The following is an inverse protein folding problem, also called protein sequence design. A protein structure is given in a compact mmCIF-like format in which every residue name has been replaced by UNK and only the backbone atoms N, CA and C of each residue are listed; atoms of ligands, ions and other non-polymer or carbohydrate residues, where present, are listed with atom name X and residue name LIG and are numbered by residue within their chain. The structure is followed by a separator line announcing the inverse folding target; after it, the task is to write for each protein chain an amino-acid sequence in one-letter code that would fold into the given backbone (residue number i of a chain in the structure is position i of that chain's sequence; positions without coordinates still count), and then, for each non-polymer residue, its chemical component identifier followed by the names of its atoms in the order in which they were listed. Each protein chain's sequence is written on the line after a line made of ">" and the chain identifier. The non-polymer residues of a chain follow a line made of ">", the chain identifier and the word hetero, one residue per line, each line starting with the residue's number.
data_IF_344249587301
#
_entry.id   IF_344249587301
#
_cell.length_a   1.000
_cell.length_b   1.000
_cell.length_c   1.000
_cell.angle_alpha   90.00
_cell.angle_beta   90.00
_cell.angle_gamma   90.00
#
_symmetry.space_group_name_H-M   'P 1'
#
loop_
_entity.id
_entity.type
_entity.pdbx_description
1 polymer ?
#
# COMPACT_ATOMS: atom_id res chain seq x y z
N UNK A 1 15.69 -80.02 30.55
CA UNK A 1 16.23 -80.11 31.90
C UNK A 1 16.42 -78.37 31.97
N UNK A 2 16.37 -77.71 32.58
CA UNK A 2 16.48 -77.08 34.07
C UNK A 2 17.34 -75.98 33.70
N UNK A 3 17.02 -74.59 34.50
CA UNK A 3 16.61 -74.65 35.41
C UNK A 3 16.27 -72.71 35.81
N UNK A 4 15.26 -72.70 36.50
CA UNK A 4 14.50 -70.94 37.16
C UNK A 4 15.74 -70.79 37.95
N UNK A 5 15.86 -69.24 37.73
CA UNK A 5 16.60 -68.22 38.76
C UNK A 5 15.90 -67.19 38.89
N UNK A 6 14.84 -66.88 39.79
CA UNK A 6 14.18 -65.37 40.06
C UNK A 6 15.36 -64.45 40.65
N UNK A 7 15.10 -63.24 40.31
CA UNK A 7 15.76 -62.14 40.72
C UNK A 7 14.91 -60.89 40.67
N UNK A 8 14.53 -60.43 42.46
CA UNK A 8 13.75 -59.37 42.61
C UNK A 8 13.81 -58.00 41.89
N UNK A 9 12.36 -57.12 41.95
CA UNK A 9 12.20 -56.32 41.27
C UNK A 9 12.27 -55.37 42.70
N UNK A 10 13.63 -53.92 42.21
CA UNK A 10 13.22 -53.12 43.22
C UNK A 10 12.39 -51.80 42.86
N UNK A 11 11.21 -51.86 43.34
CA UNK A 11 10.07 -50.27 42.54
C UNK A 11 11.13 -49.01 43.24
N UNK A 12 11.70 -48.41 41.93
CA UNK A 12 11.91 -47.08 41.83
C UNK A 12 10.82 -46.14 42.02
N UNK A 13 9.84 -45.65 42.32
CA UNK A 13 9.17 -44.18 41.47
C UNK A 13 9.76 -43.34 41.49
N UNK A 14 10.04 -42.84 40.11
CA UNK A 14 10.02 -41.30 39.46
C UNK A 14 9.22 -40.30 40.05
N UNK A 15 9.32 -39.51 40.89
CA UNK A 15 8.93 -38.62 41.26
C UNK A 15 8.89 -37.49 40.29
N UNK A 16 7.66 -37.22 39.02
CA UNK A 16 7.46 -36.55 38.22
C UNK A 16 7.45 -35.48 38.23
N UNK A 17 8.28 -34.32 38.19
CA UNK A 17 8.41 -32.91 37.80
C UNK A 17 7.30 -32.61 36.72
N UNK A 18 6.50 -32.31 36.96
CA UNK A 18 5.68 -32.07 35.80
C UNK A 18 6.01 -30.45 35.77
N UNK A 19 7.11 -29.97 34.30
CA UNK A 19 7.10 -28.79 34.02
C UNK A 19 6.08 -28.56 33.29
N UNK A 20 5.31 -28.25 34.05
CA UNK A 20 4.19 -26.60 33.68
C UNK A 20 4.86 -25.92 32.78
N UNK A 21 4.76 -26.35 31.21
CA UNK A 21 4.81 -25.23 29.93
C UNK A 21 3.90 -24.40 30.02
N UNK A 22 3.52 -23.54 30.64
CA UNK A 22 3.07 -22.13 30.66
C UNK A 22 3.40 -21.69 29.11
N UNK A 23 2.59 -22.40 28.37
CA UNK A 23 2.67 -21.48 27.09
C UNK A 23 2.07 -20.44 27.31
N UNK A 24 2.43 -19.33 27.64
CA UNK A 24 1.81 -18.22 27.33
C UNK A 24 1.09 -17.73 25.97
N UNK A 25 0.06 -17.77 25.88
CA UNK A 25 -0.95 -17.39 24.71
C UNK A 25 -0.18 -16.06 24.17
N UNK A 26 -0.02 -16.54 22.85
CA UNK A 26 0.51 -14.98 22.39
C UNK A 26 -0.46 -14.00 22.57
N UNK A 27 -0.19 -13.00 23.19
CA UNK A 27 -1.47 -11.88 23.24
C UNK A 27 -1.85 -11.30 21.53
N UNK A 28 -3.14 -11.41 21.49
CA UNK A 28 -3.69 -11.11 20.09
C UNK A 28 -2.79 -9.62 20.30
N UNK A 29 -2.39 -9.60 18.68
CA UNK A 29 -1.79 -8.27 17.95
C UNK A 29 -3.04 -7.33 17.82
N UNK A 30 -3.82 -6.45 18.37
CA UNK A 30 -4.55 -5.43 17.65
C UNK A 30 -4.18 -4.94 16.63
N UNK A 31 -3.24 -4.58 16.29
CA UNK A 31 -3.04 -3.85 15.27
C UNK A 31 -2.91 -4.81 14.07
N UNK A 32 -2.88 -5.81 13.71
CA UNK A 32 -2.67 -6.61 12.59
C UNK A 32 -4.46 -7.10 12.81
N UNK A 33 -5.18 -7.23 13.54
CA UNK A 33 -6.81 -7.60 13.64
C UNK A 33 -7.37 -6.30 12.82
N UNK A 34 -6.73 -5.24 13.29
CA UNK A 34 -7.59 -3.96 12.93
C UNK A 34 -7.40 -3.64 11.51
N UNK A 35 -5.95 -3.87 11.40
CA UNK A 35 -5.44 -3.50 9.54
C UNK A 35 -6.43 -4.98 8.64
N UNK A 36 -6.94 -5.90 8.89
CA UNK A 36 -7.45 -7.07 8.34
C UNK A 36 -9.18 -6.33 8.01
N UNK A 37 -9.28 -5.73 9.36
CA UNK A 37 -10.76 -4.68 9.72
C UNK A 37 -10.44 -3.41 8.32
N UNK A 38 -9.46 -2.76 8.21
CA UNK A 38 -9.02 -1.76 7.18
C UNK A 38 -9.24 -2.14 5.42
N UNK A 39 -8.36 -3.32 5.46
CA UNK A 39 -8.43 -4.17 4.50
C UNK A 39 -9.59 -4.83 3.90
N UNK A 40 -11.00 -5.17 4.84
CA UNK A 40 -12.28 -5.57 4.32
C UNK A 40 -13.17 -4.17 3.80
N UNK A 41 -12.76 -2.78 5.42
CA UNK A 41 -13.31 -2.06 4.98
C UNK A 41 -13.19 -0.89 3.41
N UNK A 42 -11.89 -1.24 3.03
CA UNK A 42 -11.40 -0.80 1.50
C UNK A 42 -11.87 -1.78 0.13
N UNK A 43 -12.21 -3.14 0.66
CA UNK A 43 -12.82 -3.52 -0.74
C UNK A 43 -13.89 -3.35 -0.51
N UNK A 44 -14.72 -3.05 0.25
CA UNK A 44 -16.37 -3.42 0.34
C UNK A 44 -16.70 -1.67 0.08
N UNK A 45 -15.56 -0.95 0.36
CA UNK A 45 -15.85 0.45 -0.07
C UNK A 45 -15.77 0.54 -1.59
N UNK A 46 -16.25 1.83 -1.91
CA UNK A 46 -15.98 2.45 -2.96
C UNK A 46 -14.99 3.28 -3.74
N UNK A 47 -13.93 3.85 -2.48
CA UNK A 47 -13.24 4.39 -2.63
C UNK A 47 -11.56 4.67 -3.78
N UNK A 48 -11.54 5.17 -4.45
CA UNK A 48 -10.13 5.13 -5.31
C UNK A 48 -9.14 4.65 -4.62
N UNK A 49 -7.92 4.14 -5.79
CA UNK A 49 -6.41 4.16 -4.88
C UNK A 49 -6.08 5.07 -4.07
N UNK A 50 -5.65 6.22 -4.55
CA UNK A 50 -5.06 7.27 -4.09
C UNK A 50 -5.98 7.15 -2.58
N UNK A 51 -7.15 7.83 -2.39
CA UNK A 51 -8.13 7.90 -1.54
C UNK A 51 -8.02 6.65 -0.72
N UNK A 52 -7.59 5.47 -1.26
CA UNK A 52 -7.61 4.09 0.28
C UNK A 52 -6.21 4.18 0.69
N UNK A 53 -4.80 5.07 0.08
CA UNK A 53 -3.45 5.26 0.33
C UNK A 53 -3.88 6.46 1.56
N UNK A 54 -4.26 7.24 1.54
CA UNK A 54 -4.61 8.54 2.65
C UNK A 54 -5.03 8.06 3.03
N UNK A 55 -6.36 7.33 3.25
CA UNK A 55 -6.96 6.51 4.65
C UNK A 55 -5.90 5.70 5.46
N UNK A 56 -5.82 4.62 4.71
CA UNK A 56 -5.02 4.05 5.34
C UNK A 56 -3.63 4.38 6.30
N UNK A 57 -2.89 5.45 5.74
CA UNK A 57 -1.63 6.61 6.13
C UNK A 57 -2.30 7.17 7.58
N UNK A 58 -3.94 7.15 7.41
CA UNK A 58 -3.95 8.43 8.65
C UNK A 58 -4.83 7.91 10.00
N UNK A 59 -5.12 5.98 9.34
CA UNK A 59 -5.86 5.52 10.06
C UNK A 59 -4.18 4.36 11.28
N UNK A 60 -3.26 4.07 10.43
CA UNK A 60 -1.49 3.69 11.36
C UNK A 60 -1.35 4.57 11.46
N UNK A 61 -1.16 6.20 11.35
CA UNK A 61 -0.43 7.17 12.20
C UNK A 61 -1.23 7.23 13.58
N UNK A 62 -2.66 7.14 13.66
CA UNK A 62 -3.16 7.62 14.62
C UNK A 62 -3.03 6.60 15.53
N UNK A 63 -3.02 4.97 14.91
CA UNK A 63 -2.82 3.73 15.74
C UNK A 63 -1.33 4.12 16.42
N UNK A 64 -0.04 4.02 15.70
CA UNK A 64 1.27 4.32 15.90
C UNK A 64 1.19 5.62 17.17
N UNK A 65 0.72 6.61 16.90
CA UNK A 65 0.98 7.52 17.17
C UNK A 65 -0.30 6.92 19.00
N UNK A 66 -1.06 6.58 18.72
CA UNK A 66 -1.61 6.29 20.29
C UNK A 66 -0.88 5.41 21.12
N UNK A 67 -0.37 4.26 20.44
CA UNK A 67 0.49 2.75 21.07
C UNK A 67 1.63 3.78 21.66
N UNK A 68 2.94 4.89 21.09
CA UNK A 68 3.67 5.53 21.54
C UNK A 68 3.40 6.22 22.43
N UNK A 69 2.56 7.21 22.23
CA UNK A 69 2.22 8.38 23.15
C UNK A 69 2.32 7.71 24.63
N UNK A 70 1.81 6.48 24.61
CA UNK A 70 2.07 5.37 26.12
C UNK A 70 3.50 4.80 26.08
N UNK A 71 4.05 4.73 25.50
CA UNK A 71 5.55 4.02 25.57
C UNK A 71 6.82 4.65 25.38
N UNK A 72 6.40 6.14 24.40
CA UNK A 72 8.01 6.51 23.97
C UNK A 72 9.02 5.92 23.96
N UNK A 73 9.07 4.60 22.87
CA UNK A 73 10.04 3.85 22.32
C UNK A 73 10.18 4.68 21.08
N UNK A 74 9.80 5.39 20.26
CA UNK A 74 10.02 6.31 18.70
C UNK A 74 9.46 8.22 19.50
N UNK A 75 10.21 8.84 18.16
CA UNK A 75 9.66 9.93 17.50
C UNK A 75 8.38 10.11 17.34
N UNK A 76 7.36 10.43 17.77
CA UNK A 76 5.90 10.81 17.32
C UNK A 76 6.14 11.24 15.68
N UNK A 77 4.81 10.66 14.96
CA UNK A 77 4.34 11.31 13.94
C UNK A 77 3.84 12.63 13.73
N UNK A 78 3.34 12.62 14.19
CA UNK A 78 1.75 13.90 14.52
C UNK A 78 1.43 14.18 15.93
N UNK A 79 1.18 13.33 16.94
CA UNK A 79 0.88 13.67 18.52
C UNK A 79 1.88 13.42 19.18
N UNK A 80 2.83 14.69 19.70
CA UNK A 80 3.57 14.52 20.50
C UNK A 80 3.50 14.72 21.60
N UNK A 81 1.94 15.18 22.42
CA UNK A 81 1.08 14.59 23.45
C UNK A 81 1.69 13.46 24.23
N UNK A 82 2.26 13.23 24.90
CA UNK A 82 2.51 11.87 25.98
C UNK A 82 0.69 11.54 27.01
N UNK A 83 0.73 10.16 26.87
CA UNK A 83 -0.42 9.61 27.51
C UNK A 83 -0.43 9.61 29.04
N UNK A 84 -1.97 10.01 29.97
CA UNK A 84 -1.85 9.85 31.10
C UNK A 84 -1.34 8.79 31.98
N UNK A 85 -0.30 9.05 32.98
CA UNK A 85 0.26 7.87 33.82
C UNK A 85 -0.77 6.21 33.51
N UNK A 86 -0.24 5.25 33.64
CA UNK A 86 -1.16 3.87 33.81
C UNK A 86 -2.27 3.69 32.80
N UNK A 87 -2.09 4.16 31.80
CA UNK A 87 -2.82 4.37 30.51
C UNK A 87 -2.37 2.62 29.59
N UNK A 88 -3.68 2.16 29.00
CA UNK A 88 -3.28 0.94 28.62
C UNK A 88 -3.37 1.04 27.07
N UNK A 89 -1.93 0.59 26.53
CA UNK A 89 -1.21 0.61 25.08
C UNK A 89 -2.27 0.35 24.18
N UNK A 90 -2.58 -1.19 24.16
CA UNK A 90 -3.15 -1.77 23.28
C UNK A 90 -5.04 -0.88 23.14
N UNK A 91 -5.63 -0.55 24.37
CA UNK A 91 -6.90 -0.24 24.15
C UNK A 91 -6.48 1.21 23.06
N UNK A 92 -5.58 1.74 23.58
CA UNK A 92 -5.59 2.87 22.66
C UNK A 92 -5.64 3.05 21.14
N UNK A 93 -4.29 1.62 20.90
CA UNK A 93 -4.68 1.32 19.50
C UNK A 93 -5.61 1.30 18.88
N UNK A 94 -6.56 0.21 19.71
CA UNK A 94 -8.13 -0.23 19.38
C UNK A 94 -8.96 0.95 18.90
N UNK A 95 -8.93 1.79 20.35
CA UNK A 95 -9.80 3.21 19.87
C UNK A 95 -9.45 3.83 18.72
N UNK A 96 -7.82 4.50 18.47
CA UNK A 96 -7.82 5.17 17.30
C UNK A 96 -7.98 4.60 16.22
N UNK A 97 -7.90 3.21 15.93
CA UNK A 97 -8.17 2.60 14.83
C UNK A 97 -9.75 2.57 14.63
N UNK A 98 -10.52 2.16 15.22
CA UNK A 98 -11.92 2.35 15.70
C UNK A 98 -12.35 3.91 15.31
N UNK A 99 -11.92 4.68 15.32
CA UNK A 99 -12.37 6.06 15.39
C UNK A 99 -12.55 6.82 14.09
N UNK A 100 -10.90 6.82 13.48
CA UNK A 100 -10.42 6.79 12.13
C UNK A 100 -11.09 6.40 11.34
N UNK A 101 -11.39 4.57 11.36
CA UNK A 101 -12.34 4.19 10.36
C UNK A 101 -13.64 4.04 10.23
N UNK A 102 -14.16 4.66 11.25
CA UNK A 102 -15.72 5.01 11.47
C UNK A 102 -15.98 6.51 10.75
N UNK A 103 -14.86 7.32 10.90
CA UNK A 103 -14.59 8.65 9.74
C UNK A 103 -14.94 8.63 8.34
N UNK A 104 -13.80 7.14 7.91
CA UNK A 104 -13.66 7.32 6.49
C UNK A 104 -14.60 6.69 5.76
N UNK A 105 -15.20 5.92 6.86
CA UNK A 105 -16.53 4.23 6.54
C UNK A 105 -17.56 4.37 7.12
N UNK A 106 -18.54 5.43 7.12
CA UNK A 106 -19.87 5.47 8.50
C UNK A 106 -20.58 4.48 8.09
N UNK A 107 -20.93 3.81 6.79
CA UNK A 107 -21.76 3.03 6.58
C UNK A 107 -21.28 1.39 6.71
N UNK A 108 -19.93 1.18 7.34
CA UNK A 108 -19.85 -0.39 7.71
C UNK A 108 -20.00 -0.03 9.55
N UNK A 109 -20.16 0.22 10.03
CA UNK A 109 -20.49 0.59 12.13
C UNK A 109 -20.33 -0.66 12.47
N UNK A 110 -21.14 -2.08 11.49
CA UNK A 110 -21.45 -2.74 12.36
C UNK A 110 -20.61 -3.72 12.19
N UNK A 111 -19.49 -3.84 11.14
CA UNK A 111 -17.94 -4.61 11.12
C UNK A 111 -17.27 -3.51 12.68
N UNK A 112 -17.28 -2.41 12.12
CA UNK A 112 -15.93 -1.87 13.06
C UNK A 112 -16.43 -1.66 14.67
N UNK A 113 -18.22 -2.03 14.87
CA UNK A 113 -18.36 -1.82 16.06
C UNK A 113 -18.11 -3.65 16.88
N UNK A 114 -18.44 -4.80 15.66
CA UNK A 114 -17.92 -5.51 15.92
C UNK A 114 -16.61 -6.02 16.19
N UNK A 115 -15.92 -5.72 16.24
CA UNK A 115 -13.91 -5.85 16.00
C UNK A 115 -13.78 -5.00 17.46
N UNK A 116 -14.44 -3.83 17.65
CA UNK A 116 -14.05 -3.22 18.70
C UNK A 116 -14.83 -3.81 20.05
N UNK A 117 -15.72 -4.61 20.29
CA UNK A 117 -16.46 -5.06 21.14
C UNK A 117 -15.61 -6.63 21.04
N UNK A 118 -14.89 -6.99 20.54
CA UNK A 118 -14.14 -7.98 20.20
C UNK A 118 -12.83 -7.88 20.95
N UNK A 119 -12.36 -7.09 20.85
CA UNK A 119 -11.04 -6.93 21.08
C UNK A 119 -10.53 -6.45 22.12
N UNK A 120 -11.81 -5.09 22.80
CA UNK A 120 -12.16 -4.95 24.30
C UNK A 120 -12.73 -5.53 25.28
N UNK A 121 -12.90 -7.13 24.70
CA UNK A 121 -13.59 -8.15 25.40
C UNK A 121 -12.09 -9.03 25.72
N UNK A 122 -10.98 -9.20 25.16
CA UNK A 122 -9.94 -9.20 25.50
C UNK A 122 -9.04 -8.72 26.62
N UNK A 123 -9.50 -7.41 26.81
CA UNK A 123 -8.95 -6.93 27.75
C UNK A 123 -9.93 -7.06 29.13
N UNK A 124 -11.10 -7.75 29.34
CA UNK A 124 -11.77 -8.15 30.35
C UNK A 124 -10.99 -8.62 31.23
N UNK A 125 -9.78 -8.94 31.55
CA UNK A 125 -9.05 -9.24 32.95
C UNK A 125 -8.17 -8.08 33.28
N UNK A 126 -8.13 -6.92 32.66
CA UNK A 126 -7.28 -5.85 32.90
C UNK A 126 -7.70 -5.07 33.38
N UNK A 127 -6.79 -4.16 34.23
CA UNK A 127 -7.41 -2.68 35.16
C UNK A 127 -8.27 -1.95 34.33
N UNK A 128 -9.40 -1.92 34.76
CA UNK A 128 -10.74 -1.40 34.21
C UNK A 128 -10.57 0.36 33.76
N UNK A 129 -9.67 0.59 34.97
CA UNK A 129 -9.63 2.05 34.47
C UNK A 129 -8.56 2.62 33.44
N UNK A 130 -7.20 1.40 33.94
CA UNK A 130 -6.04 1.86 32.65
C UNK A 130 -6.88 1.39 31.12
N UNK A 131 -7.78 0.41 30.66
CA UNK A 131 -8.41 0.58 29.95
C UNK A 131 -9.39 1.13 29.46
N UNK A 132 -9.66 1.73 30.00
CA UNK A 132 -10.69 3.21 29.97
C UNK A 132 -9.68 4.63 29.39
N UNK A 133 -8.79 4.48 30.26
CA UNK A 133 -7.91 6.05 30.06
C UNK A 133 -7.02 5.67 28.41
N UNK A 134 -6.82 4.07 28.44
CA UNK A 134 -6.20 3.79 26.70
C UNK A 134 -7.57 4.22 25.79
N UNK A 135 -8.52 4.04 26.09
CA UNK A 135 -9.99 4.60 25.27
C UNK A 135 -9.67 5.92 24.85
N UNK A 136 -9.80 6.21 26.02
CA UNK A 136 -9.79 8.07 25.98
C UNK A 136 -8.93 8.86 25.30
N UNK A 137 -7.64 8.20 25.88
CA UNK A 137 -6.66 8.29 25.10
C UNK A 137 -6.30 8.22 23.59
N UNK A 138 -6.32 7.46 23.06
CA UNK A 138 -6.91 6.63 21.80
C UNK A 138 -7.63 7.38 21.24
N UNK A 139 -9.13 7.85 21.49
CA UNK A 139 -9.90 8.81 21.11
C UNK A 139 -9.34 10.21 20.77
N UNK A 140 -8.98 10.52 21.72
CA UNK A 140 -7.79 12.27 21.22
C UNK A 140 -7.25 12.18 20.48
N UNK A 141 -6.15 11.19 20.10
CA UNK A 141 -5.00 10.91 19.24
C UNK A 141 -5.59 10.71 17.69
N UNK A 142 -6.68 9.99 17.85
CA UNK A 142 -7.58 9.96 16.12
C UNK A 142 -8.04 11.03 15.65
N UNK A 143 -8.70 11.79 16.69
CA UNK A 143 -9.46 13.22 16.67
C UNK A 143 -8.28 14.37 16.20
N UNK A 144 -7.18 14.18 16.71
CA UNK A 144 -5.81 15.21 16.45
C UNK A 144 -5.28 14.68 14.79
N UNK A 145 -5.02 13.35 15.16
CA UNK A 145 -4.62 12.98 13.59
C UNK A 145 -5.71 13.11 12.54
N UNK A 146 -7.40 13.22 12.35
CA UNK A 146 -8.03 13.30 11.80
C UNK A 146 -8.28 14.78 11.35
N UNK A 147 -8.26 15.55 12.40
CA UNK A 147 -8.22 16.99 12.41
C UNK A 147 -7.39 18.14 11.43
N UNK A 148 -5.99 17.22 11.74
CA UNK A 148 -4.75 17.38 10.81
C UNK A 148 -5.03 17.01 9.41
N UNK A 149 -5.39 16.02 8.96
CA UNK A 149 -5.70 15.50 8.05
C UNK A 149 -6.54 16.26 7.11
N UNK A 150 -7.93 16.63 7.90
CA UNK A 150 -8.97 17.35 7.00
C UNK A 150 -8.47 18.69 6.70
N UNK A 151 -7.20 19.08 6.94
CA UNK A 151 -6.61 20.36 6.37
C UNK A 151 -5.58 20.04 5.62
N UNK A 152 -5.63 18.33 5.12
CA UNK A 152 -4.07 18.46 4.19
C UNK A 152 -4.12 19.11 2.41
N UNK A 153 -5.27 19.45 2.42
CA UNK A 153 -5.83 20.21 0.64
C UNK A 153 -6.34 18.99 -0.20
N UNK A 154 -6.39 17.52 0.39
CA UNK A 154 -7.26 16.76 -0.28
C UNK A 154 -8.97 17.13 -0.70
N UNK A 155 -9.24 17.97 -0.14
CA UNK A 155 -11.21 17.90 0.22
C UNK A 155 -10.98 19.74 -0.32
N UNK A 156 -9.74 19.95 -1.15
CA UNK A 156 -9.95 20.85 -1.67
C UNK A 156 -10.16 21.24 -3.03
N UNK A 157 -10.87 22.04 -3.80
CA UNK A 157 -11.15 22.25 -4.95
C UNK A 157 -10.01 22.28 -5.71
N UNK A 158 -9.67 21.16 -6.83
CA UNK A 158 -8.31 21.80 -7.87
C UNK A 158 -8.58 22.27 -9.06
N UNK A 159 -8.24 23.46 -9.61
CA UNK A 159 -7.75 23.56 -11.20
C UNK A 159 -8.27 21.85 -11.77
N UNK A 160 -9.30 22.99 -12.70
CA UNK A 160 -9.62 21.74 -13.96
C UNK A 160 -8.09 21.40 -14.90
N UNK A 161 -8.21 20.21 -14.97
CA UNK A 161 -6.69 20.02 -16.02
C UNK A 161 -7.29 18.73 -16.91
N UNK A 162 -6.88 18.67 -18.08
CA UNK A 162 -8.03 17.81 -19.10
C UNK A 162 -6.44 17.47 -19.89
N UNK A 163 -5.73 18.19 -20.01
CA UNK A 163 -4.70 18.34 -21.70
C UNK A 163 -5.16 19.07 -22.49
N UNK A 164 -6.36 19.46 -22.90
CA UNK A 164 -6.46 20.33 -23.82
C UNK A 164 -5.75 20.89 -25.05
N UNK A 165 -5.33 20.87 -25.86
CA UNK A 165 -4.12 21.22 -26.72
C UNK A 165 -2.77 20.15 -26.77
N UNK A 166 -3.05 19.47 -25.82
CA UNK A 166 -1.55 18.83 -25.65
C UNK A 166 -0.87 18.31 -26.83
N UNK A 167 0.79 18.67 -26.96
CA UNK A 167 1.57 18.22 -28.67
C UNK A 167 1.77 16.71 -28.47
N UNK A 168 1.72 16.18 -29.70
CA UNK A 168 2.22 14.87 -30.04
C UNK A 168 3.38 14.55 -28.79
N UNK A 169 3.30 13.33 -27.73
CA UNK A 169 3.71 12.71 -26.48
C UNK A 169 3.22 12.94 -25.62
N UNK A 170 2.15 13.81 -25.64
CA UNK A 170 1.69 14.57 -24.28
C UNK A 170 -0.01 14.02 -23.66
N UNK A 171 -0.08 13.75 -22.85
CA UNK A 171 -1.47 13.62 -22.10
C UNK A 171 -3.05 14.74 -22.49
N UNK A 172 -3.66 13.69 -23.59
CA UNK A 172 -4.85 14.57 -22.98
C UNK A 172 -5.86 13.44 -23.06
N UNK A 173 -7.40 13.80 -22.49
CA UNK A 173 -8.27 13.15 -21.71
C UNK A 173 -9.18 13.33 -22.82
N UNK A 174 -9.32 11.59 -23.03
CA UNK A 174 -9.85 11.44 -23.89
C UNK A 174 -11.71 11.62 -23.92
N UNK A 175 -12.13 11.79 -22.37
CA UNK A 175 -13.17 12.19 -22.48
C UNK A 175 -13.55 13.93 -22.28
N UNK A 176 -12.43 14.54 -22.36
CA UNK A 176 -12.81 15.79 -21.87
C UNK A 176 -12.77 16.32 -20.62
N UNK A 177 -12.98 15.53 -19.59
CA UNK A 177 -12.58 15.43 -18.11
C UNK A 177 -11.51 15.71 -17.54
N UNK A 178 -11.40 16.48 -16.34
CA UNK A 178 -10.61 16.77 -15.48
C UNK A 178 -9.49 15.24 -14.94
N UNK A 179 -8.28 15.29 -15.11
CA UNK A 179 -7.58 14.15 -14.46
C UNK A 179 -8.31 13.30 -13.27
N UNK A 180 -8.39 12.18 -13.44
CA UNK A 180 -8.88 11.68 -11.82
C UNK A 180 -7.57 11.50 -10.84
N UNK A 181 -8.24 12.26 -9.87
CA UNK A 181 -7.33 12.16 -8.48
C UNK A 181 -6.51 12.97 -8.80
N UNK A 182 -6.68 14.36 -9.40
CA UNK A 182 -5.76 15.08 -9.44
C UNK A 182 -5.53 16.20 -8.64
N UNK A 183 -6.72 16.03 -7.19
CA UNK A 183 -6.73 16.68 -5.99
C UNK A 183 -5.29 15.86 -4.96
N UNK A 184 -5.02 14.61 -5.26
CA UNK A 184 -3.70 14.41 -5.06
C UNK A 184 -2.43 15.11 -5.16
N UNK A 185 -2.37 15.80 -6.31
CA UNK A 185 -0.94 16.83 -6.37
C UNK A 185 -1.64 17.99 -5.72
N UNK A 186 -1.97 18.16 -4.59
CA UNK A 186 -2.23 19.45 -4.31
C UNK A 186 -2.29 18.85 -2.51
N UNK A 187 -2.39 17.48 -2.10
CA UNK A 187 -2.51 17.14 -1.02
C UNK A 187 -1.01 17.03 -0.30
N UNK A 188 -1.23 17.47 1.00
CA UNK A 188 0.27 17.89 1.42
C UNK A 188 0.34 16.24 2.05
N UNK A 189 1.62 16.05 1.68
CA UNK A 189 2.26 14.83 2.34
C UNK A 189 2.19 14.41 3.94
N UNK A 190 2.68 13.40 4.52
CA UNK A 190 2.93 13.03 5.97
C UNK A 190 4.09 13.31 6.72
N UNK A 191 4.91 13.22 6.08
CA UNK A 191 6.81 13.40 6.45
C UNK A 191 7.41 13.91 5.47
N UNK A 192 7.20 13.55 4.09
CA UNK A 192 7.70 14.91 3.43
C UNK A 192 7.31 16.45 3.48
N UNK A 193 8.22 17.53 3.26
CA UNK A 193 8.30 18.95 4.02
C UNK A 193 7.41 19.11 2.45
N UNK A 194 6.80 18.40 1.31
CA UNK A 194 6.19 18.93 0.39
C UNK A 194 6.30 17.96 -0.58
N UNK A 195 5.47 17.75 -1.49
CA UNK A 195 4.86 16.83 -2.54
C UNK A 195 5.87 17.13 -3.62
N UNK A 196 6.78 18.19 -3.73
CA UNK A 196 7.88 18.28 -4.62
C UNK A 196 8.99 18.02 -4.10
N UNK A 197 9.59 17.81 -2.91
CA UNK A 197 10.60 17.59 -2.17
C UNK A 197 11.48 16.63 -3.29
N UNK A 198 11.11 15.42 -3.51
CA UNK A 198 11.91 14.53 -4.21
C UNK A 198 11.53 14.38 -5.90
N UNK A 199 10.85 15.26 -6.42
CA UNK A 199 9.98 15.41 -7.70
C UNK A 199 11.60 15.31 -8.63
N UNK A 200 12.59 16.00 -8.20
CA UNK A 200 13.91 15.96 -9.24
C UNK A 200 14.59 15.22 -9.16
N UNK A 201 14.27 13.58 -8.74
CA UNK A 201 14.50 12.48 -8.81
C UNK A 201 13.90 12.15 -9.92
N UNK A 202 12.26 11.86 -10.25
CA UNK A 202 12.20 11.50 -11.55
C UNK A 202 12.80 11.76 -12.95
N UNK A 203 13.41 11.28 -13.69
CA UNK A 203 13.79 11.42 -14.65
C UNK A 203 12.85 12.21 -15.87
N UNK A 204 13.58 13.49 -16.51
CA UNK A 204 12.80 14.44 -17.09
C UNK A 204 13.55 14.73 -18.14
N UNK A 205 13.18 14.35 -19.85
CA UNK A 205 12.11 12.63 -19.75
C UNK A 205 12.63 11.77 -19.07
N UNK A 206 11.71 10.22 -19.13
CA UNK A 206 11.87 9.12 -18.74
C UNK A 206 12.71 8.86 -20.26
N UNK A 207 12.26 8.89 -21.19
CA UNK A 207 12.81 8.64 -22.49
C UNK A 207 11.97 9.53 -23.72
N UNK A 208 13.01 10.52 -24.78
CA UNK A 208 12.14 10.83 -25.74
C UNK A 208 11.30 10.09 -26.92
N UNK A 209 10.68 10.71 -27.36
CA UNK A 209 9.80 9.77 -28.86
C UNK A 209 10.79 9.02 -29.15
N UNK A 210 11.62 9.75 -29.93
CA UNK A 210 12.69 9.27 -31.22
C UNK A 210 13.50 8.21 -30.20
N UNK A 211 13.69 7.72 -29.20
CA UNK A 211 14.76 6.94 -28.91
C UNK A 211 14.64 6.04 -29.00
N UNK A 212 15.29 4.94 -28.94
CA UNK A 212 15.63 3.21 -29.02
C UNK A 212 14.24 3.28 -27.23
N UNK A 213 14.95 3.60 -26.34
CA UNK A 213 14.24 3.30 -25.10
C UNK A 213 12.74 3.51 -24.92
N UNK A 214 12.24 4.17 -25.89
CA UNK A 214 10.75 4.81 -25.57
C UNK A 214 10.54 3.27 -27.36
N UNK A 215 10.81 3.25 -28.09
CA UNK A 215 10.57 1.99 -29.21
C UNK A 215 10.45 0.66 -28.21
N UNK A 216 11.16 0.41 -27.57
CA UNK A 216 11.74 -0.86 -26.57
C UNK A 216 10.52 -1.20 -26.04
N UNK A 217 9.99 0.08 -24.84
CA UNK A 217 8.97 0.15 -23.86
C UNK A 217 7.55 0.12 -24.85
N UNK A 218 7.72 0.96 -25.71
CA UNK A 218 6.33 0.96 -26.89
C UNK A 218 5.71 -0.55 -27.46
N UNK A 219 6.76 -1.06 -28.27
CA UNK A 219 6.80 -2.12 -28.51
C UNK A 219 6.13 -3.73 -27.87
N UNK A 220 7.06 -3.48 -26.42
CA UNK A 220 6.72 -4.60 -25.09
C UNK A 220 5.26 -4.36 -24.81
N UNK A 221 4.76 -2.88 -24.52
CA UNK A 221 3.57 -2.61 -24.50
C UNK A 221 2.48 -3.39 -25.30
N UNK A 222 2.77 -2.68 -26.55
CA UNK A 222 2.17 -3.56 -28.25
C UNK A 222 1.83 -4.91 -27.98
N UNK A 223 2.91 -5.61 -27.01
CA UNK A 223 3.23 -6.91 -27.40
C UNK A 223 2.26 -7.73 -26.08
N UNK A 224 2.48 -7.41 -25.01
CA UNK A 224 2.06 -7.51 -23.91
C UNK A 224 0.37 -7.15 -23.59
N UNK A 225 0.19 -5.98 -23.90
CA UNK A 225 -0.79 -4.82 -23.06
C UNK A 225 -2.33 -5.38 -23.58
N UNK A 226 -2.13 -5.33 -25.12
CA UNK A 226 -3.08 -5.84 -25.81
C UNK A 226 -4.19 -6.37 -25.29
N UNK A 227 -5.79 -6.12 -25.85
CA UNK A 227 -6.88 -6.83 -25.34
C UNK A 227 -7.13 -7.93 -26.03
N UNK A 228 -6.63 -8.11 -27.16
CA UNK A 228 -6.39 -9.20 -28.46
C UNK A 228 -5.08 -8.99 -28.83
N UNK A 229 -5.24 -10.62 -29.30
CA UNK A 229 -4.03 -10.95 -29.68
C UNK A 229 -2.64 -10.65 -29.28
N UNK A 230 -2.30 -10.69 -28.00
CA UNK A 230 -1.55 -10.31 -27.27
C UNK A 230 -0.48 -11.53 -26.91
N UNK A 231 0.90 -11.57 -26.66
CA UNK A 231 1.88 -12.39 -26.44
C UNK A 231 1.79 -12.64 -24.50
N UNK A 232 0.86 -12.15 -24.23
CA UNK A 232 0.96 -12.12 -22.76
C UNK A 232 0.64 -14.13 -22.41
N UNK A 233 1.09 -14.73 -21.25
CA UNK A 233 1.00 -15.75 -20.94
C UNK A 233 -0.61 -15.55 -19.88
N UNK A 234 -1.35 -16.58 -19.37
CA UNK A 234 -2.37 -16.41 -18.58
C UNK A 234 -1.94 -15.97 -17.21
N UNK A 235 -0.89 -16.25 -16.77
CA UNK A 235 -0.54 -16.15 -15.73
C UNK A 235 -0.38 -14.60 -15.57
N UNK A 236 0.45 -13.69 -16.56
CA UNK A 236 0.69 -12.65 -16.71
C UNK A 236 -0.63 -11.93 -16.50
N UNK A 237 -1.72 -12.70 -17.45
CA UNK A 237 -3.12 -11.89 -17.44
C UNK A 237 -3.37 -11.97 -16.39
N UNK A 238 -3.27 -12.52 -15.32
CA UNK A 238 -3.70 -12.90 -13.49
C UNK A 238 -3.15 -11.70 -13.17
N UNK A 239 -1.87 -12.02 -13.51
CA UNK A 239 -0.85 -10.19 -12.89
C UNK A 239 -1.42 -9.69 -12.98
N UNK A 240 -1.99 -8.97 -14.28
CA UNK A 240 -2.40 -7.79 -14.76
C UNK A 240 -3.86 -7.26 -13.95
N UNK A 241 -4.61 -8.54 -13.63
CA UNK A 241 -5.85 -8.22 -13.02
C UNK A 241 -5.82 -7.75 -11.53
N UNK A 242 -5.05 -8.72 -10.90
CA UNK A 242 -4.30 -8.94 -9.46
C UNK A 242 -4.31 -7.56 -8.60
N UNK A 243 -2.98 -7.36 -9.60
CA UNK A 243 -2.20 -5.66 -9.37
C UNK A 243 -3.23 -4.63 -10.02
N UNK A 244 -4.07 -4.58 -10.19
CA UNK A 244 -4.81 -3.44 -10.79
C UNK A 244 -5.74 -2.67 -9.68
N UNK A 245 -5.97 -3.02 -8.61
CA UNK A 245 -6.54 -2.59 -7.25
C UNK A 245 -5.83 -2.02 -6.50
N UNK A 246 -6.28 -2.05 -5.27
CA UNK A 246 -5.58 -0.93 -4.35
C UNK A 246 -3.74 -1.88 -3.24
N UNK A 247 -2.94 -0.92 -4.23
CA UNK A 247 -1.50 -1.26 -3.72
C UNK A 247 -1.48 -1.87 -2.27
N UNK A 248 -2.33 -0.86 -1.70
CA UNK A 248 -2.52 -0.70 -0.26
C UNK A 248 -2.27 -2.08 0.76
N UNK A 249 -3.70 -2.43 -0.21
CA UNK A 249 -3.81 -3.76 0.70
C UNK A 249 -2.73 -5.08 0.05
N UNK A 250 -2.05 -5.16 -1.22
CA UNK A 250 -1.11 -5.90 -1.58
C UNK A 250 -0.02 -5.96 -0.18
N UNK A 251 0.57 -4.76 0.12
CA UNK A 251 1.89 -4.51 1.01
C UNK A 251 1.43 -4.37 2.48
N UNK A 252 -0.08 -3.79 2.78
CA UNK A 252 -0.52 -4.31 4.30
C UNK A 252 -0.50 -5.28 4.51
N UNK A 253 -1.59 -6.50 3.60
CA UNK A 253 -1.42 -8.15 4.11
C UNK A 253 -0.09 -8.18 3.64
N UNK A 254 0.67 -8.36 3.13
CA UNK A 254 1.98 -9.07 3.09
C UNK A 254 2.56 -8.55 4.34
N UNK A 255 2.80 -7.15 5.14
CA UNK A 255 2.89 -6.48 6.39
C UNK A 255 2.17 -7.78 7.36
N UNK A 256 1.41 -7.92 7.28
CA UNK A 256 0.49 -8.41 8.31
C UNK A 256 1.06 -9.81 8.55
N UNK A 257 1.28 -11.00 7.18
CA UNK A 257 1.85 -11.61 7.23
C UNK A 257 3.09 -11.88 7.94
N UNK A 258 3.84 -11.08 7.52
CA UNK A 258 5.26 -10.76 7.94
C UNK A 258 5.49 -10.73 9.31
N UNK A 259 4.24 -9.54 9.68
CA UNK A 259 4.64 -9.26 11.27
C UNK A 259 3.99 -10.44 12.10
N UNK A 260 3.41 -11.18 11.80
CA UNK A 260 2.41 -11.95 12.36
C UNK A 260 3.84 -13.44 12.90
N UNK A 261 4.23 -13.86 11.64
CA UNK A 261 5.07 -14.92 11.93
C UNK A 261 6.35 -14.65 12.36
N UNK A 262 7.01 -13.17 12.43
CA UNK A 262 7.95 -12.67 13.04
C UNK A 262 7.55 -12.53 14.91
N UNK A 263 6.04 -12.30 14.95
CA UNK A 263 5.74 -12.44 16.31
C UNK A 263 6.11 -10.63 16.76
N UNK A 264 5.84 -9.95 16.21
CA UNK A 264 6.52 -8.50 16.50
C UNK A 264 4.92 -8.00 17.17
N UNK A 265 5.68 -7.25 18.23
CA UNK A 265 4.65 -6.36 19.67
C UNK A 265 3.63 -5.84 18.39
N UNK A 266 2.62 -4.86 19.29
CA UNK A 266 1.45 -4.55 18.85
C UNK A 266 2.03 -2.92 18.30
N UNK A 267 2.84 -2.54 19.22
CA UNK A 267 3.13 -1.15 18.67
C UNK A 267 4.49 -1.10 17.54
N UNK A 268 5.42 -2.45 17.84
CA UNK A 268 5.92 -2.52 16.40
C UNK A 268 5.69 -2.96 15.05
N UNK A 269 4.60 -3.55 15.12
CA UNK A 269 3.34 -3.28 14.36
C UNK A 269 2.69 -2.01 13.49
N UNK A 270 2.28 -1.64 14.55
CA UNK A 270 1.75 -0.05 14.60
C UNK A 270 2.96 0.70 13.33
N UNK A 271 3.99 0.67 14.24
CA UNK A 271 4.84 1.45 13.71
C UNK A 271 5.47 1.20 12.08
N UNK A 272 5.90 -0.33 11.54
CA UNK A 272 6.14 -0.91 10.21
C UNK A 272 4.67 -0.39 9.46
N UNK A 273 3.26 -0.55 9.63
CA UNK A 273 2.66 -0.39 8.90
C UNK A 273 2.06 0.78 8.76
N UNK A 274 2.36 2.26 9.89
CA UNK A 274 2.25 3.18 9.44
C UNK A 274 3.58 3.82 8.56
N UNK A 275 4.86 3.64 9.19
CA UNK A 275 5.78 3.42 7.98
C UNK A 275 5.38 3.62 6.54
N UNK A 276 5.41 2.14 6.63
CA UNK A 276 4.36 1.43 5.44
C UNK A 276 3.71 2.40 4.10
N UNK A 277 2.26 2.56 4.85
CA UNK A 277 1.33 3.43 4.62
C UNK A 277 1.37 4.84 4.37
N UNK A 278 2.65 5.19 4.91
CA UNK A 278 3.00 6.57 4.53
C UNK A 278 4.05 7.02 3.44
N UNK A 279 4.55 6.08 3.52
CA UNK A 279 5.47 5.84 2.33
C UNK A 279 4.90 5.86 0.96
N UNK A 280 3.67 4.87 1.03
CA UNK A 280 2.78 4.30 -0.43
C UNK A 280 2.40 6.39 -0.26
N UNK A 281 1.62 6.39 0.74
CA UNK A 281 0.85 7.60 0.42
C UNK A 281 1.57 8.98 -0.29
N UNK A 282 3.08 8.96 0.55
CA UNK A 282 3.80 10.09 -0.12
C UNK A 282 4.36 10.04 -1.06
N UNK A 283 4.46 8.77 -1.86
CA UNK A 283 5.05 8.33 -2.92
C UNK A 283 3.68 9.21 -4.07
N UNK A 284 2.25 8.74 -3.83
CA UNK A 284 1.61 9.63 -4.73
C UNK A 284 0.82 10.30 -4.57
N UNK A 285 1.06 11.16 -3.53
CA UNK A 285 0.99 12.89 -3.81
C UNK A 285 2.30 13.28 -4.64
N UNK A 286 3.99 12.83 -4.26
CA UNK A 286 4.60 13.48 -4.95
C UNK A 286 4.20 13.04 -6.13
N UNK A 287 4.01 12.24 -6.73
CA UNK A 287 3.68 11.31 -8.45
C UNK A 287 2.36 12.18 -8.93
N UNK A 288 1.53 12.22 -8.39
CA UNK A 288 0.32 13.27 -8.85
C UNK A 288 0.92 14.66 -9.30
N UNK A 289 1.64 15.10 -8.44
CA UNK A 289 1.99 16.49 -8.62
C UNK A 289 2.83 16.22 -9.85
N UNK A 290 3.99 15.72 -9.97
CA UNK A 290 4.69 15.44 -11.27
C UNK A 290 3.89 14.94 -12.20
N UNK A 291 2.25 14.31 -11.91
CA UNK A 291 1.89 14.20 -13.91
C UNK A 291 1.32 15.43 -13.88
N UNK A 292 0.58 16.05 -13.20
CA UNK A 292 -0.17 17.32 -13.40
C UNK A 292 1.38 18.17 -13.89
N UNK A 293 2.28 18.61 -13.62
CA UNK A 293 3.59 19.17 -14.17
C UNK A 293 3.81 19.19 -15.52
N UNK A 294 4.81 17.70 -15.32
CA UNK A 294 5.07 17.06 -16.54
C UNK A 294 4.32 17.14 -17.98
N UNK A 295 3.14 16.25 -17.86
CA UNK A 295 2.04 16.81 -18.74
C UNK A 295 1.45 18.41 -19.47
N UNK A 296 2.21 19.22 -18.67
CA UNK A 296 2.24 21.00 -18.99
C UNK A 296 3.27 20.82 -19.67
N UNK A 297 4.41 19.88 -19.95
CA UNK A 297 6.15 20.46 -20.51
C UNK A 297 6.08 19.11 -21.49
N UNK A 298 5.85 20.12 -22.86
CA UNK A 298 5.98 18.87 -24.00
C UNK A 298 7.66 18.32 -24.19
N UNK A 299 8.67 19.03 -23.13
CA UNK A 299 9.88 17.66 -23.60
C UNK A 299 9.67 16.64 -22.67
N UNK A 300 8.47 15.95 -22.17
CA UNK A 300 7.84 14.97 -21.04
C UNK A 300 7.04 14.08 -22.15
N UNK A 301 7.09 12.69 -22.02
CA UNK A 301 6.41 11.74 -22.64
C UNK A 301 5.33 11.73 -21.36
N UNK A 302 4.37 11.89 -21.82
CA UNK A 302 3.10 11.84 -20.92
C UNK A 302 2.03 11.21 -21.56
N UNK A 303 1.59 10.53 -22.90
CA UNK A 303 0.68 10.45 -23.36
C UNK A 303 0.63 8.54 -23.13
N UNK A 304 -0.70 8.23 -23.04
CA UNK A 304 -0.37 6.66 -22.71
C UNK A 304 -0.84 5.81 -23.83
N UNK A 305 -0.57 4.60 -23.23
CA UNK A 305 -0.68 3.70 -24.93
C UNK A 305 -1.66 3.63 -26.07
N UNK A 306 -2.58 4.10 -25.31
CA UNK A 306 -4.07 3.53 -26.00
C UNK A 306 -4.08 5.43 -26.90
N UNK A 307 -3.44 6.19 -26.41
CA UNK A 307 -3.13 7.42 -27.32
C UNK A 307 -2.00 7.33 -28.49
N UNK A 308 -0.73 6.73 -27.45
CA UNK A 308 0.56 6.73 -28.41
C UNK A 308 0.21 5.60 -29.28
N UNK A 309 -0.43 4.59 -29.11
CA UNK A 309 0.12 3.26 -30.07
C UNK A 309 -1.16 3.64 -31.57
N UNK A 310 -2.10 4.13 -31.71
CA UNK A 310 -3.02 4.38 -32.76
C UNK A 310 -2.60 5.72 -33.08
N UNK A 311 -1.41 5.93 -32.60
CA UNK A 311 -0.79 7.60 -33.16
C UNK A 311 0.26 7.68 -33.59
N UNK A 312 1.29 6.46 -33.81
CA UNK A 312 2.63 6.44 -33.50
C UNK A 312 3.61 6.72 -34.87
N UNK A 313 2.53 7.18 -36.04
CA UNK A 313 2.94 7.59 -37.23
C UNK A 313 3.84 9.23 -37.12
N UNK A 314 2.89 9.85 -35.99
CA UNK A 314 3.38 10.93 -35.41
C UNK A 314 4.68 11.34 -34.42
N UNK A 315 5.11 10.65 -33.77
CA UNK A 315 5.90 10.32 -32.94
C UNK A 315 7.47 10.05 -33.52
N UNK A 316 7.96 10.29 -34.67
CA UNK A 316 8.97 10.84 -35.41
C UNK A 316 10.04 9.19 -34.92
N UNK A 317 9.73 8.32 -34.43
CA UNK A 317 10.47 7.25 -34.61
C UNK A 317 10.36 5.97 -34.70
N UNK A 318 11.23 5.77 -36.51
CA UNK A 318 10.75 4.76 -36.98
C UNK A 318 10.71 3.41 -36.24
N UNK A 319 10.99 3.46 -35.26
CA UNK A 319 11.11 1.50 -34.71
C UNK A 319 9.84 1.96 -34.13
N UNK A 320 8.54 2.28 -34.03
CA UNK A 320 7.64 2.35 -34.05
C UNK A 320 6.38 2.46 -35.17
N UNK A 321 5.08 1.47 -34.99
CA UNK A 321 4.05 1.22 -35.76
C UNK A 321 2.59 1.54 -35.27
N UNK A 322 1.78 2.30 -35.81
CA UNK A 322 0.25 2.66 -35.41
C UNK A 322 -0.20 1.29 -35.41
N UNK A 323 -1.40 1.30 -34.45
CA UNK A 323 -2.20 0.07 -34.83
C UNK A 323 -3.68 1.04 -34.60
N UNK A 324 -4.56 0.89 -35.26
CA UNK A 324 -5.57 1.65 -35.42
C UNK A 324 -6.40 1.47 -34.25
N UNK A 325 -6.68 0.46 -34.10
CA UNK A 325 -7.77 -0.05 -33.11
C UNK A 325 -7.04 -1.32 -32.32
N UNK A 326 -5.90 -0.95 -31.49
CA UNK A 326 -4.81 -1.57 -30.43
C UNK A 326 -6.04 -0.87 -29.39
N UNK A 327 -6.48 -1.80 -28.38
CA UNK A 327 -7.13 -1.18 -26.99
C UNK A 327 -6.15 -2.04 -25.83
N UNK A 328 -6.08 -1.29 -24.52
CA UNK A 328 -5.68 -1.89 -23.58
C UNK A 328 -6.28 -3.16 -22.90
N UNK A 329 -5.70 -3.81 -22.50
CA UNK A 329 -6.86 -5.40 -21.63
C UNK A 329 -7.69 -4.56 -20.75
N UNK A 330 -6.91 -3.82 -19.54
CA UNK A 330 -7.55 -3.04 -18.19
C UNK A 330 -7.91 -1.44 -18.78
N UNK A 331 -8.85 -0.82 -18.35
CA UNK A 331 -9.38 0.50 -18.49
C UNK A 331 -8.43 1.16 -17.91
N UNK A 332 -7.57 1.70 -19.50
CA UNK A 332 -6.60 2.78 -18.90
C UNK A 332 -7.48 4.08 -18.13
N UNK A 333 -6.61 4.27 -16.99
CA UNK A 333 -7.27 5.69 -15.65
C UNK A 333 -7.22 7.26 -16.73
N UNK A 334 -7.78 7.83 -16.53
CA UNK A 334 -7.79 9.21 -17.20
C UNK A 334 -6.57 10.41 -16.31
N UNK A 335 -5.53 9.83 -16.30
CA UNK A 335 -4.93 10.77 -15.71
C UNK A 335 -3.16 10.41 -16.42
N UNK A 336 -2.18 11.50 -16.57
CA UNK A 336 -1.05 11.41 -17.35
C UNK A 336 -0.24 10.02 -17.31
N UNK A 337 0.28 9.47 -17.93
CA UNK A 337 1.36 8.26 -18.11
C UNK A 337 2.01 8.46 -16.94
N UNK A 338 3.36 9.53 -16.86
CA UNK A 338 4.47 9.57 -16.30
C UNK A 338 4.41 10.56 -15.56
N UNK A 339 4.93 10.13 -14.39
CA UNK A 339 5.14 9.04 -13.73
C UNK A 339 4.25 8.23 -12.79
N UNK A 340 4.44 7.06 -13.40
CA UNK A 340 3.57 5.81 -12.88
C UNK A 340 3.34 5.25 -11.21
N UNK A 341 1.74 5.70 -11.19
CA UNK A 341 1.39 5.85 -9.58
C UNK A 341 1.99 4.54 -9.12
N UNK A 342 0.65 3.11 -9.45
CA UNK A 342 1.09 2.15 -9.35
C UNK A 342 2.44 1.43 -8.89
N UNK A 343 3.16 1.73 -9.92
CA UNK A 343 4.89 1.20 -9.59
C UNK A 343 5.61 2.45 -8.83
N UNK A 344 5.03 3.43 -8.45
CA UNK A 344 5.83 4.39 -7.34
C UNK A 344 5.28 3.11 -6.06
N UNK A 345 3.92 3.08 -5.74
CA UNK A 345 3.45 2.74 -4.63
C UNK A 345 4.49 1.26 -4.49
N UNK A 346 4.69 0.46 -5.74
CA UNK A 346 4.81 -0.70 -5.65
C UNK A 346 6.71 -0.96 -4.84
N UNK A 347 7.21 0.03 -5.65
CA UNK A 347 8.42 0.44 -5.44
C UNK A 347 8.62 1.36 -3.68
N UNK A 348 7.58 1.77 -3.07
CA UNK A 348 7.93 2.19 -2.03
C UNK A 348 7.46 1.01 -0.36
N UNK A 349 6.74 0.98 -1.03
CA UNK A 349 6.07 -0.21 -0.08
C UNK A 349 7.25 -1.61 -0.45
N UNK A 350 7.36 -2.27 -1.31
CA UNK A 350 8.67 -3.13 -1.11
C UNK A 350 9.92 -2.63 -0.51
N UNK A 351 10.48 -1.24 -0.84
CA UNK A 351 11.41 -1.22 -0.38
C UNK A 351 11.61 -1.04 1.49
N UNK A 352 10.57 -0.40 2.13
CA UNK A 352 10.05 -0.47 3.31
C UNK A 352 10.03 -1.58 3.85
N UNK A 353 9.30 -2.90 3.58
CA UNK A 353 8.92 -4.15 4.02
C UNK A 353 10.36 -4.59 4.11
N UNK A 354 11.41 -4.59 2.75
CA UNK A 354 12.70 -5.10 2.43
C UNK A 354 13.70 -4.37 3.63
N UNK A 355 13.49 -3.08 3.94
CA UNK A 355 14.66 -2.43 4.67
C UNK A 355 13.92 -2.94 6.59
N UNK A 356 12.96 -3.42 6.68
CA UNK A 356 12.66 -3.65 8.00
C UNK A 356 12.98 -5.24 8.02
N UNK A 357 12.02 -6.02 7.19
CA UNK A 357 12.31 -7.88 7.28
C UNK A 357 13.06 -8.43 6.63
N UNK A 358 14.20 -7.64 5.82
CA UNK A 358 14.52 -8.03 4.81
C UNK A 358 13.91 -8.44 3.63
N UNK A 359 14.34 -9.19 2.12
CA UNK A 359 13.87 -9.17 1.26
C UNK A 359 12.96 -10.74 0.93
N UNK A 360 14.18 -11.65 1.54
CA UNK A 360 13.20 -12.92 1.62
C UNK A 360 12.57 -13.29 2.88
N UNK A 361 11.00 -13.14 2.46
CA UNK A 361 9.91 -13.98 3.54
C UNK A 361 9.10 -14.20 2.58
N UNK A 362 8.37 -15.39 3.19
CA UNK A 362 7.32 -16.08 2.71
C UNK A 362 5.54 -15.44 3.24
N UNK A 363 5.21 -14.95 1.85
CA UNK A 363 4.17 -14.70 2.17
C UNK A 363 3.34 -14.78 0.91
N UNK A 364 1.47 -14.72 1.61
CA UNK A 364 0.84 -15.16 0.79
C UNK A 364 -0.47 -13.61 0.57
N UNK A 365 -0.90 -13.06 -0.54
CA UNK A 365 -1.11 -12.34 -0.88
C UNK A 365 -2.86 -12.41 -1.80
N UNK A 366 -4.22 -11.22 -1.62
CA UNK A 366 -5.26 -11.89 -2.09
C UNK A 366 -5.64 -10.84 -2.71
N UNK A 367 -6.37 -10.94 -4.20
CA UNK A 367 -6.82 -9.58 -5.02
C UNK A 367 -7.74 -8.98 -3.96
N UNK A 368 -7.51 -7.80 -4.46
CA UNK A 368 -9.08 -6.75 -3.74
C UNK A 368 -9.96 -6.77 -4.76
N UNK A 369 -10.29 -7.26 -5.38
CA UNK A 369 -11.55 -7.27 -6.80
C UNK A 369 -12.84 -6.58 -5.95
N UNK A 370 -13.39 -5.77 -6.21
CA UNK A 370 -14.59 -4.95 -6.27
C UNK A 370 -15.29 -4.60 -7.47
N UNK A 371 -16.24 -4.05 -7.12
CA UNK A 371 -16.92 -3.03 -8.32
C UNK A 371 -16.32 -1.90 -9.28
N UNK A 372 -15.47 -1.50 -8.23
CA UNK A 372 -14.20 -0.30 -9.10
C UNK A 372 -13.26 -1.68 -9.54
N UNK A 373 -12.20 -2.51 -9.11
CA UNK A 373 -11.84 -3.32 -9.85
C UNK A 373 -12.22 -4.29 -9.91
N UNK A 374 -12.53 -4.52 -10.44
CA UNK A 374 -13.11 -6.20 -10.93
C UNK A 374 -11.72 -7.01 -12.17
N UNK A 375 -12.17 -7.85 -11.28
CA UNK A 375 -11.28 -9.61 -11.80
C UNK A 375 -11.64 -9.67 -12.97
N UNK A 376 -10.81 -10.57 -13.77
CA UNK A 376 -10.31 -11.20 -15.08
C UNK A 376 -11.96 -11.82 -15.66
N UNK A 377 -12.47 -11.77 -16.18
CA UNK A 377 -14.19 -12.41 -16.63
C UNK A 377 -14.18 -13.42 -16.85
N UNK A 378 -13.54 -14.66 -16.73
CA UNK A 378 -13.27 -16.29 -16.53
C UNK A 378 -12.65 -16.54 -15.17
N UNK A 379 -12.61 -15.52 -14.14
CA UNK A 379 -11.89 -15.43 -13.18
C UNK A 379 -10.70 -15.95 -12.49
N UNK A 380 -10.24 -15.27 -11.76
CA UNK A 380 -8.55 -15.55 -11.65
C UNK A 380 -8.16 -16.14 -10.21
N UNK A 381 -6.99 -15.71 -10.25
CA UNK A 381 -5.87 -16.60 -9.32
C UNK A 381 -6.58 -15.91 -7.82
N UNK A 382 -7.05 -16.66 -6.96
CA UNK A 382 -7.51 -16.47 -5.47
C UNK A 382 -6.64 -15.89 -4.85
N UNK A 383 -4.99 -16.16 -5.01
CA UNK A 383 -4.10 -15.15 -3.88
C UNK A 383 -2.69 -16.05 -4.75
N UNK A 384 -1.63 -14.98 -4.25
CA UNK A 384 -0.69 -15.34 -4.76
C UNK A 384 0.91 -15.59 -3.58
N UNK A 385 1.53 -16.16 -3.74
CA UNK A 385 2.39 -16.69 -2.90
C UNK A 385 4.23 -16.66 -3.28
N UNK A 386 4.36 -15.35 -2.62
CA UNK A 386 6.20 -14.97 -2.52
C UNK A 386 6.95 -15.59 -1.90
N UNK A 387 8.16 -15.59 -2.18
CA UNK A 387 9.29 -15.90 -0.97
C UNK A 387 9.95 -14.47 -1.12
N UNK A 388 9.92 -14.04 -2.00
CA UNK A 388 10.80 -12.51 -1.94
C UNK A 388 9.81 -11.26 -2.06
N UNK A 389 9.88 -9.88 -1.32
CA UNK A 389 8.94 -8.60 -1.49
C UNK A 389 9.48 -8.11 -2.63
N UNK A 390 10.69 -8.38 -3.14
CA UNK A 390 11.37 -7.68 -4.57
C UNK A 390 10.73 -9.00 -5.69
N UNK A 391 9.73 -9.75 -5.70
CA UNK A 391 9.51 -10.71 -6.84
C UNK A 391 7.54 -9.66 -7.06
N UNK A 392 7.07 -9.85 -5.65
CA UNK A 392 5.90 -8.76 -5.68
C UNK A 392 6.16 -7.68 -6.50
N UNK A 393 7.21 -7.04 -5.82
CA UNK A 393 7.08 -5.68 -6.55
C UNK A 393 7.24 -6.20 -8.20
N UNK A 394 8.23 -6.53 -8.90
CA UNK A 394 7.99 -6.60 -10.35
C UNK A 394 6.90 -7.19 -10.33
N UNK A 395 6.30 -8.24 -9.93
CA UNK A 395 4.92 -8.50 -10.83
C UNK A 395 3.82 -7.56 -10.85
N UNK A 396 4.29 -6.33 -9.83
CA UNK A 396 2.75 -5.03 -9.33
C UNK A 396 3.66 -4.06 -10.78
N UNK A 397 4.75 -3.61 -10.53
CA UNK A 397 5.57 -3.04 -11.34
C UNK A 397 4.75 -3.40 -13.26
N UNK A 398 5.34 -4.62 -13.44
CA UNK A 398 4.95 -5.39 -14.86
C UNK A 398 3.35 -5.74 -15.26
N UNK A 399 2.92 -5.64 -14.41
CA UNK A 399 0.81 -5.94 -14.33
C UNK A 399 0.50 -4.50 -14.88
N UNK A 400 0.90 -3.26 -15.00
CA UNK A 400 1.17 -2.28 -15.88
C UNK A 400 0.64 -1.78 -16.95
N UNK A 401 2.22 -2.81 -17.74
CA UNK A 401 2.53 -3.33 -19.17
C UNK A 401 1.47 -4.20 -19.45
N UNK A 402 1.56 -5.13 -18.57
CA UNK A 402 0.57 -6.24 -19.15
C UNK A 402 -1.20 -6.11 -19.29
N UNK A 403 -1.29 -4.93 -18.61
CA UNK A 403 -2.43 -4.30 -18.57
C UNK A 403 -2.68 -3.22 -19.59
N UNK A 404 -1.93 -3.15 -20.36
CA UNK A 404 -1.76 -2.13 -21.64
C UNK A 404 -2.30 -0.51 -20.93
N UNK A 405 -1.73 -0.07 -19.88
CA UNK A 405 -1.81 1.35 -19.39
C UNK A 405 -0.20 1.95 -19.06
N UNK A 406 0.76 1.22 -19.00
CA UNK A 406 1.75 2.27 -18.89
C UNK A 406 2.91 1.57 -19.76
N UNK A 407 4.02 2.34 -19.95
CA UNK A 407 5.02 2.22 -20.58
C UNK A 407 6.42 1.50 -19.35
N UNK A 408 7.02 0.23 -20.17
CA UNK A 408 7.59 -0.44 -18.63
C UNK A 408 8.62 0.35 -18.20
N UNK A 409 9.65 1.53 -19.59
CA UNK A 409 10.76 2.23 -18.40
C UNK A 409 9.98 3.81 -17.52
N UNK A 410 8.78 3.62 -18.20
CA UNK A 410 8.18 4.90 -16.96
C UNK A 410 7.70 4.49 -16.11
N UNK A 411 7.36 2.81 -15.69
CA UNK A 411 6.95 2.56 -14.52
C UNK A 411 8.27 2.09 -13.62
N UNK A 412 9.24 1.55 -14.29
CA UNK A 412 10.64 1.45 -13.83
C UNK A 412 11.44 2.59 -13.23
N UNK A 413 11.29 3.49 -13.76
CA UNK A 413 11.63 4.92 -13.51
C UNK A 413 11.24 5.35 -12.08
N UNK A 414 9.63 4.98 -12.25
CA UNK A 414 8.87 5.76 -11.12
C UNK A 414 8.93 4.71 -9.53
N UNK A 415 9.33 3.76 -10.16
CA UNK A 415 9.29 2.82 -8.50
C UNK A 415 10.59 3.25 -8.07
N UNK A 416 11.50 3.02 -8.82
CA UNK A 416 12.94 3.74 -8.58
C UNK A 416 12.92 4.71 -7.56
N UNK A 417 11.88 6.07 -7.88
CA UNK A 417 11.84 7.25 -7.01
C UNK A 417 10.75 7.04 -6.00
N UNK A 418 9.65 5.96 -6.02
CA UNK A 418 8.95 5.68 -4.89
C UNK A 418 9.62 5.05 -4.15
N UNK A 419 10.72 4.19 -3.97
CA UNK A 419 12.03 3.57 -3.29
C UNK A 419 12.85 4.18 -2.54
N UNK A 420 13.37 5.51 -3.45
CA UNK A 420 13.64 6.57 -3.08
C UNK A 420 13.07 7.78 -1.81
N UNK A 421 12.10 7.50 -1.81
CA UNK A 421 11.06 7.65 -0.99
C UNK A 421 11.01 7.35 0.23
N UNK A 422 10.54 6.40 -0.08
CA UNK A 422 10.70 5.13 1.51
C UNK A 422 12.39 5.37 2.27
N UNK A 423 12.94 4.98 1.70
CA UNK A 423 14.27 5.61 2.42
C UNK A 423 14.60 6.95 3.17
N UNK A 424 13.48 7.74 2.68
CA UNK A 424 13.19 9.16 3.38
C UNK A 424 12.74 8.96 4.59
N UNK A 425 11.84 8.36 4.57
CA UNK A 425 10.26 8.17 4.80
C UNK A 425 10.97 7.52 5.93
N UNK A 426 12.03 6.32 6.13
CA UNK A 426 12.59 5.50 7.14
C UNK A 426 13.51 6.16 7.62
N UNK A 427 13.91 7.66 7.53
CA UNK A 427 15.39 7.85 8.07
C UNK A 427 14.63 9.08 8.83
N UNK A 428 13.61 9.39 8.49
CA UNK A 428 13.22 10.50 9.34
C UNK A 428 11.64 10.24 9.94
N UNK A 429 10.57 9.64 10.08
CA UNK A 429 9.51 9.30 10.63
C UNK A 429 9.77 7.74 11.87
N UNK A 430 9.37 8.16 13.22
CA UNK A 430 8.93 6.94 13.95
C UNK A 430 10.31 6.36 14.54
N UNK A 431 11.51 7.34 14.25
CA UNK A 431 12.75 6.61 14.83
C UNK A 431 12.85 6.53 16.23
N UNK A 432 13.58 5.32 16.23
CA UNK A 432 13.70 4.89 18.20
C UNK A 432 14.56 6.53 18.98
N UNK A 433 14.16 6.49 19.98
CA UNK A 433 14.10 7.65 21.17
C UNK A 433 15.80 7.42 21.82
#
# INVERSE_FOLDING_TARGET
>A
MHSLSLGAACLLSPCGLRAASAQASAEADETLAWNEVMLQAIVAGTLGNPQAQRMAATVNTAMFDAGNGVTRKYTPIFVTETAPPDTHARAAIVQAAYVTLKAFYPTQLALLNKQRSASLTEFGRDDPVKVRRGIEWGERVASQVLAWRAKDGFSDQEPPFDGAGAAIGQWESATRTTMAGGNMAFTTPFVLTSNTQIQKAFPRPWATLESAAYAESFNDVVAMGAKTGSRRTLDQTHIAYFFNGYSTTDYVEAAIAIAGQRQTSSLETSRILALLTIAMHDTTVTVFRAKREFAQDPANVTWRPILAIPKAELDGNRDTAAIANWTPLITTPNHPEYPASHPGSHGSGARVLAQIFGDVNTFEVHPAFNSVFPGPPEGGVKSRRYTRVSDMARDGIDARTFGGMHFRGASAATAAVGAQIADYILANAARPT
#
